data_IF_336535173088
#
_entry.id   IF_336535173088
#
_cell.length_a   1.000
_cell.length_b   1.000
_cell.length_c   1.000
_cell.angle_alpha   90.00
_cell.angle_beta   90.00
_cell.angle_gamma   90.00
#
_symmetry.space_group_name_H-M   'P 1'
#
loop_
_entity.id
_entity.type
_entity.pdbx_description
1 polymer ?
#
# COMPACT_ATOMS: atom_id res chain seq x y z
N UNK A 1 15.08 2.77 -0.50
CA UNK A 1 14.77 3.42 0.60
C UNK A 1 13.67 3.11 0.98
N UNK A 2 13.45 3.26 2.37
CA UNK A 2 12.50 3.09 3.44
C UNK A 2 11.28 4.28 3.24
N UNK A 3 9.59 3.68 2.56
CA UNK A 3 8.58 4.43 2.97
C UNK A 3 7.87 3.93 3.83
N UNK A 4 6.52 4.64 4.19
CA UNK A 4 6.33 3.87 5.33
C UNK A 4 4.20 3.74 4.47
N UNK A 5 4.11 2.28 4.37
CA UNK A 5 2.62 1.69 3.99
C UNK A 5 1.62 1.79 4.85
N UNK A 6 0.44 2.13 4.54
CA UNK A 6 -0.58 2.30 5.45
C UNK A 6 -1.47 0.92 4.54
N UNK A 7 -1.46 -0.05 6.08
CA UNK A 7 -2.38 -1.20 5.27
C UNK A 7 -3.58 -1.24 6.63
N UNK A 8 -4.66 -1.04 5.35
CA UNK A 8 -6.50 -0.50 5.79
C UNK A 8 -7.03 -1.57 5.95
N UNK A 9 -7.67 -2.33 7.11
CA UNK A 9 -8.17 -3.54 7.06
C UNK A 9 -9.86 -2.94 6.94
N UNK A 10 -10.27 -4.07 5.89
CA UNK A 10 -11.86 -3.85 5.34
C UNK A 10 -12.45 -4.98 5.19
N UNK A 11 -13.56 -4.60 6.18
CA UNK A 11 -14.67 -4.88 6.64
C UNK A 11 -15.38 -5.70 5.29
N UNK A 12 -15.84 -6.82 4.94
CA UNK A 12 -16.68 -7.34 4.06
C UNK A 12 -18.20 -6.35 3.73
N UNK A 13 -18.01 -4.97 3.70
CA UNK A 13 -18.84 -3.97 3.42
C UNK A 13 -18.94 -3.08 2.30
N UNK A 14 -19.79 -3.88 1.50
CA UNK A 14 -19.82 -2.89 -0.07
C UNK A 14 -19.56 -1.08 0.49
N UNK A 15 -18.52 -0.59 -0.65
CA UNK A 15 -18.39 1.00 -0.61
C UNK A 15 -17.30 1.38 0.64
N UNK A 16 -16.63 0.38 1.43
CA UNK A 16 -16.04 1.16 2.48
C UNK A 16 -14.46 1.36 1.71
N UNK A 17 -13.76 1.17 0.44
CA UNK A 17 -13.03 1.48 0.20
C UNK A 17 -12.80 2.67 -1.20
N UNK A 18 -14.44 2.68 -1.27
CA UNK A 18 -14.63 4.63 -1.68
C UNK A 18 -15.03 5.45 -0.46
N UNK A 19 -15.45 4.91 0.24
CA UNK A 19 -15.56 6.05 1.25
C UNK A 19 -13.81 6.49 2.12
N UNK A 20 -13.16 5.41 2.22
CA UNK A 20 -11.45 5.75 2.27
C UNK A 20 -10.72 6.83 1.53
N UNK A 21 -11.38 6.63 0.71
CA UNK A 21 -10.19 6.97 -0.75
C UNK A 21 -11.12 8.36 -0.67
N UNK A 22 -11.93 8.40 -0.66
CA UNK A 22 -12.90 10.30 -0.73
C UNK A 22 -12.50 11.01 0.58
N UNK A 23 -12.51 10.33 1.53
CA UNK A 23 -12.37 10.89 3.06
C UNK A 23 -10.99 11.32 2.55
N UNK A 24 -9.69 10.58 2.26
CA UNK A 24 -8.22 11.01 2.32
C UNK A 24 -8.69 12.24 0.91
N UNK A 25 -8.98 12.15 0.29
CA UNK A 25 -9.16 12.75 -1.12
C UNK A 25 -9.54 14.68 -0.88
N UNK A 26 -10.57 14.27 -0.08
CA UNK A 26 -11.07 15.50 0.86
C UNK A 26 -10.58 16.12 1.73
N UNK A 27 -9.04 15.69 2.40
CA UNK A 27 -8.24 16.17 3.17
C UNK A 27 -7.38 16.26 2.43
N UNK A 28 -6.78 16.83 1.01
CA UNK A 28 -5.92 16.92 0.29
C UNK A 28 -4.67 15.54 0.32
N UNK A 29 -5.43 14.26 0.37
CA UNK A 29 -4.01 13.65 0.77
C UNK A 29 -3.81 12.64 -0.37
N UNK A 30 -3.16 12.56 -1.34
CA UNK A 30 -2.59 11.87 -2.26
C UNK A 30 -2.39 10.40 -2.20
N UNK A 31 -2.94 9.31 -2.88
CA UNK A 31 -2.78 7.91 -2.81
C UNK A 31 -1.60 7.32 -4.37
N UNK A 32 -0.41 7.90 -3.69
CA UNK A 32 0.48 7.27 -4.83
C UNK A 32 0.65 5.80 -5.12
N UNK A 33 0.16 4.70 -4.44
CA UNK A 33 -0.09 3.49 -4.84
C UNK A 33 -1.69 2.61 -4.28
N UNK A 34 -1.90 1.38 -4.64
CA UNK A 34 -2.15 0.79 -3.59
C UNK A 34 -2.68 -0.01 -4.52
N UNK A 35 -2.46 -1.37 -3.43
CA UNK A 35 -3.09 -2.85 -3.80
C UNK A 35 -3.74 -3.76 -2.86
N UNK A 36 -5.05 -4.34 -2.99
CA UNK A 36 -5.93 -5.00 -2.44
C UNK A 36 -5.73 -6.61 -2.39
N UNK A 37 -5.72 -6.96 -1.43
CA UNK A 37 -5.90 -8.05 -1.05
C UNK A 37 -7.53 -8.48 -0.68
N UNK A 38 -8.24 -9.78 -1.22
CA UNK A 38 -9.44 -9.78 -0.54
C UNK A 38 -9.50 -11.34 0.11
N UNK A 39 -10.32 -11.93 1.00
CA UNK A 39 -10.62 -12.94 1.12
C UNK A 39 -12.17 -13.54 1.03
N UNK A 40 -12.48 -14.04 1.01
CA UNK A 40 -14.06 -14.15 1.12
C UNK A 40 -14.93 -13.17 2.70
N UNK A 41 -13.92 -13.03 3.60
CA UNK A 41 -14.21 -12.52 5.00
C UNK A 41 -13.83 -11.27 5.16
N UNK A 42 -12.90 -10.95 4.44
CA UNK A 42 -12.52 -9.26 4.73
C UNK A 42 -11.10 -9.20 3.66
N UNK A 43 -10.63 -7.81 3.56
CA UNK A 43 -10.25 -7.33 3.15
C UNK A 43 -8.77 -6.47 3.36
N UNK A 44 -7.72 -6.32 2.91
CA UNK A 44 -6.61 -5.70 3.44
C UNK A 44 -6.14 -4.29 2.36
N UNK A 45 -6.38 -3.40 2.73
CA UNK A 45 -5.67 -2.34 1.20
C UNK A 45 -4.29 -1.56 1.89
N UNK A 46 -3.73 -2.02 1.12
CA UNK A 46 -1.85 -1.23 1.08
C UNK A 46 -1.81 -0.31 0.32
N UNK A 47 -1.74 1.19 1.01
CA UNK A 47 -1.22 2.28 0.27
C UNK A 47 0.00 3.13 0.93
N UNK A 48 0.31 3.75 -0.24
CA UNK A 48 1.38 4.48 -0.19
C UNK A 48 0.82 6.12 -0.58
N UNK A 49 0.97 6.63 0.35
CA UNK A 49 0.41 8.08 0.24
C UNK A 49 1.21 9.35 0.48
N UNK A 50 1.26 10.55 0.17
CA UNK A 50 2.45 11.62 0.33
C UNK A 50 2.80 11.91 2.00
N UNK A 51 1.55 11.79 2.53
CA UNK A 51 1.80 12.42 3.77
C UNK A 51 1.37 11.14 4.29
N UNK A 52 1.91 10.05 5.37
CA UNK A 52 1.49 8.99 6.04
C UNK A 52 0.93 9.14 7.55
N UNK A 53 1.68 10.41 7.94
CA UNK A 53 0.84 10.68 9.30
C UNK A 53 -0.21 11.30 9.46
N UNK A 54 -0.23 11.97 8.70
CA UNK A 54 -2.09 13.35 8.26
C UNK A 54 -3.02 11.77 7.84
N UNK A 55 -2.49 10.74 7.22
CA UNK A 55 -3.40 10.23 6.65
C UNK A 55 -3.91 9.34 7.76
N UNK A 56 -3.17 8.76 8.33
CA UNK A 56 -3.37 7.48 9.45
C UNK A 56 -4.64 8.53 10.47
N UNK A 57 -3.76 9.48 10.62
CA UNK A 57 -4.77 10.31 11.85
C UNK A 57 -5.82 10.66 10.95
N UNK A 58 -6.37 10.90 9.75
CA UNK A 58 -7.74 11.00 9.57
C UNK A 58 -8.41 9.61 9.40
N UNK A 59 -7.55 8.49 9.11
CA UNK A 59 -8.28 7.35 8.95
C UNK A 59 -8.85 6.70 10.88
N UNK A 60 -7.85 7.13 11.41
CA UNK A 60 -8.44 6.44 13.04
C UNK A 60 -9.49 7.36 13.70
N UNK A 61 -9.23 8.99 13.10
CA UNK A 61 -10.98 9.76 13.09
C UNK A 61 -11.98 8.96 13.12
N UNK A 62 -12.11 8.61 11.23
CA UNK A 62 -12.93 7.59 11.12
C UNK A 62 -13.06 6.08 11.20
N UNK A 63 -12.41 5.71 12.65
CA UNK A 63 -12.69 4.17 12.63
C UNK A 63 -12.58 3.60 11.93
N UNK A 64 -11.31 3.79 11.24
CA UNK A 64 -10.96 2.62 10.65
C UNK A 64 -9.37 1.82 11.00
N UNK A 65 -9.24 0.75 11.07
CA UNK A 65 -8.47 -0.07 11.66
C UNK A 65 -7.32 -0.18 11.06
N UNK A 66 -5.93 0.55 10.67
CA UNK A 66 -4.65 0.28 10.21
C UNK A 66 -3.67 0.45 10.99
N UNK A 67 -2.38 -0.50 10.06
CA UNK A 67 -1.56 -0.81 10.74
C UNK A 67 -0.33 0.27 10.10
N UNK A 68 0.77 0.66 10.36
CA UNK A 68 1.80 1.47 9.40
C UNK A 68 3.09 0.38 9.22
N UNK A 69 3.74 0.32 8.08
CA UNK A 69 4.82 -0.31 8.04
C UNK A 69 6.03 -0.47 7.06
N UNK A 70 7.12 0.40 7.75
CA UNK A 70 8.19 0.41 6.77
C UNK A 70 8.12 -0.83 5.62
N UNK A 71 8.31 -0.19 4.51
CA UNK A 71 8.11 -1.01 2.98
C UNK A 71 9.62 -0.60 1.99
N UNK A 72 10.16 -1.15 1.09
CA UNK A 72 11.44 -0.65 0.84
C UNK A 72 10.77 -0.59 -0.44
N UNK A 73 10.94 0.85 -1.63
CA UNK A 73 10.79 1.41 -2.39
C UNK A 73 11.97 1.08 -3.78
N UNK A 74 11.76 0.55 -4.30
CA UNK A 74 13.11 0.19 -5.58
C UNK A 74 12.95 0.76 -6.74
N UNK A 75 13.38 1.34 -7.57
CA UNK A 75 13.20 1.67 -8.85
C UNK A 75 13.84 1.11 -9.55
N UNK A 76 12.99 0.56 -10.53
CA UNK A 76 13.00 -0.86 -11.59
C UNK A 76 12.96 -0.34 -13.04
N UNK A 77 14.12 -0.41 -14.06
CA UNK A 77 14.50 0.00 -15.26
C UNK A 77 13.33 -0.30 -15.99
N UNK A 78 12.41 0.87 -16.69
CA UNK A 78 11.64 0.30 -17.14
C UNK A 78 11.80 0.05 -18.82
N UNK A 79 11.86 -1.75 -18.84
CA UNK A 79 12.37 -2.39 -20.09
C UNK A 79 11.86 -3.87 -20.04
N UNK A 80 12.04 -4.99 -20.63
CA UNK A 80 11.63 -6.19 -20.68
C UNK A 80 12.98 -6.78 -19.68
N UNK A 81 12.88 -7.69 -18.74
CA UNK A 81 12.96 -8.63 -17.68
C UNK A 81 13.66 -7.46 -16.96
N UNK A 82 13.49 -5.83 -16.56
CA UNK A 82 13.71 -5.42 -15.45
C UNK A 82 13.71 -6.02 -13.97
N UNK A 83 11.62 -6.16 -13.84
CA UNK A 83 11.56 -6.97 -12.70
C UNK A 83 11.77 -8.32 -12.82
N UNK A 84 12.24 -9.33 -13.27
CA UNK A 84 12.70 -10.28 -13.82
C UNK A 84 14.44 -10.52 -12.95
N UNK A 85 15.27 -9.30 -13.05
CA UNK A 85 16.28 -9.17 -12.98
C UNK A 85 16.19 -8.96 -11.16
N UNK A 86 15.60 -7.51 -10.78
CA UNK A 86 15.62 -7.50 -9.32
C UNK A 86 15.07 -8.85 -8.99
N UNK A 87 13.77 -9.74 -9.05
CA UNK A 87 13.85 -10.69 -8.45
C UNK A 87 14.67 -11.79 -8.40
N UNK A 88 15.45 -11.95 -9.12
CA UNK A 88 16.93 -12.41 -9.23
C UNK A 88 17.74 -12.13 -8.02
N UNK A 89 18.38 -10.91 -8.28
CA UNK A 89 19.27 -10.23 -7.13
C UNK A 89 18.81 -10.64 -5.78
N UNK A 90 17.16 -10.55 -5.23
CA UNK A 90 16.86 -10.91 -3.85
C UNK A 90 16.80 -11.95 -3.67
N UNK A 91 16.61 -13.03 -4.73
CA UNK A 91 16.71 -14.62 -4.27
C UNK A 91 18.33 -15.11 -4.36
N UNK A 92 19.06 -14.28 -4.83
CA UNK A 92 20.25 -14.29 -4.33
C UNK A 92 21.17 -13.93 -3.29
N UNK A 93 20.57 -13.32 -2.62
CA UNK A 93 20.54 -12.66 -1.08
C UNK A 93 19.96 -13.47 -0.20
N UNK A 94 18.97 -13.95 -0.79
CA UNK A 94 18.23 -14.92 0.42
C UNK A 94 16.90 -14.01 1.01
N UNK A 95 16.69 -13.14 0.31
CA UNK A 95 15.32 -12.13 0.31
C UNK A 95 14.31 -12.72 0.04
N UNK A 96 13.25 -13.71 0.72
CA UNK A 96 11.81 -13.76 0.52
C UNK A 96 11.04 -12.36 0.21
N UNK A 97 10.27 -12.56 -1.02
CA UNK A 97 9.74 -11.45 -1.57
C UNK A 97 8.07 -12.00 -0.93
N UNK A 98 7.10 -11.32 -0.08
CA UNK A 98 6.20 -11.57 0.53
C UNK A 98 4.80 -10.83 -0.30
N UNK A 99 5.47 -9.77 -1.21
CA UNK A 99 3.89 -8.93 -1.81
C UNK A 99 5.43 -7.96 -2.08
N UNK A 100 4.89 -7.49 -3.37
CA UNK A 100 5.25 -6.29 -4.63
C UNK A 100 3.75 -5.82 -4.74
N UNK A 101 4.30 -4.23 -5.20
CA UNK A 101 3.19 -3.38 -5.89
C UNK A 101 4.02 -2.42 -6.56
N UNK A 102 3.13 -1.49 -7.72
CA UNK A 102 3.48 -0.73 -8.31
C UNK A 102 3.74 0.65 -7.58
N UNK A 103 4.81 1.49 -7.92
CA UNK A 103 4.17 2.82 -7.01
C UNK A 103 4.65 4.25 -8.15
N UNK A 104 3.71 5.43 -8.25
CA UNK A 104 3.84 5.79 -9.19
C UNK A 104 4.32 7.38 -8.81
#
# INVERSE_FOLDING_TARGET
>A
MNILQISVFLENRSGQLAEITRLLASENVDIRAISIAETSDYGLARMIVDDAQKASSILLQSGTILSMTPVWAVEVPDRPAGLSELRAVLAENHVDVEYMYSLF
#
